data_IF_150468072211
#
_entry.id   IF_150468072211
#
_cell.length_a   1.000
_cell.length_b   1.000
_cell.length_c   1.000
_cell.angle_alpha   90.00
_cell.angle_beta   90.00
_cell.angle_gamma   90.00
#
_symmetry.space_group_name_H-M   'P 1'
#
loop_
_entity.id
_entity.type
_entity.pdbx_description
1 polymer ?
#
# COMPACT_ATOMS: atom_id res chain seq x y z
N UNK A 1 77.85 8.24 19.15
CA UNK A 1 76.40 9.19 19.87
C UNK A 1 75.49 8.50 18.79
N UNK A 2 74.58 7.79 19.45
CA UNK A 2 73.55 6.60 19.00
C UNK A 2 72.13 7.35 19.01
N UNK A 3 71.25 8.01 18.01
CA UNK A 3 70.31 8.56 18.23
C UNK A 3 69.31 6.86 18.26
N UNK A 4 68.96 7.48 19.66
CA UNK A 4 67.47 6.71 20.04
C UNK A 4 66.03 7.00 19.05
N UNK A 5 65.76 5.89 18.46
CA UNK A 5 64.62 5.80 17.93
C UNK A 5 63.18 5.17 18.59
N UNK A 6 62.24 6.32 19.22
CA UNK A 6 60.94 6.51 19.72
C UNK A 6 60.34 5.40 19.06
N UNK A 7 59.89 4.09 19.29
CA UNK A 7 58.47 3.35 18.94
C UNK A 7 57.51 4.00 19.38
N UNK A 8 56.56 4.74 18.72
CA UNK A 8 55.38 4.68 18.95
C UNK A 8 54.44 3.63 19.10
N UNK A 9 53.68 2.87 20.09
CA UNK A 9 52.83 1.92 19.48
C UNK A 9 51.53 2.12 19.46
N UNK A 10 51.03 2.46 18.49
CA UNK A 10 49.71 2.64 17.90
C UNK A 10 48.45 1.51 18.50
N UNK A 11 47.99 1.71 19.72
CA UNK A 11 46.80 0.87 19.91
C UNK A 11 46.05 0.67 19.06
N UNK A 12 45.96 -0.03 18.21
CA UNK A 12 44.05 -0.01 17.23
C UNK A 12 43.16 -0.45 17.98
N UNK A 13 42.08 0.48 18.80
CA UNK A 13 40.65 -0.09 18.86
C UNK A 13 39.77 -0.39 17.67
N UNK A 14 39.96 -1.99 17.94
CA UNK A 14 38.79 -2.44 17.03
C UNK A 14 37.62 -2.57 17.68
N UNK A 15 36.72 -1.03 17.13
CA UNK A 15 35.39 -1.44 17.63
C UNK A 15 34.94 -2.48 16.63
N UNK A 16 34.72 -3.27 17.50
CA UNK A 16 33.53 -4.78 17.03
C UNK A 16 32.45 -4.01 16.79
N UNK A 17 31.87 -3.35 15.83
CA UNK A 17 30.22 -2.85 15.68
C UNK A 17 29.47 -4.26 15.40
N UNK A 18 29.02 -4.29 16.92
CA UNK A 18 27.62 -5.46 16.86
C UNK A 18 26.67 -5.15 15.98
N UNK A 19 26.53 -5.46 14.88
CA UNK A 19 24.93 -4.99 13.77
C UNK A 19 24.06 -5.90 14.89
N UNK A 20 23.27 -5.83 15.56
CA UNK A 20 21.80 -6.60 16.26
C UNK A 20 20.86 -6.39 15.16
N UNK A 21 20.18 -7.49 14.47
CA UNK A 21 19.66 -7.50 13.75
C UNK A 21 18.42 -7.44 14.13
N UNK A 22 17.76 -6.01 14.90
CA UNK A 22 16.85 -5.89 15.42
C UNK A 22 16.29 -4.66 15.11
N UNK A 23 16.42 -4.23 13.76
CA UNK A 23 16.12 -3.29 13.26
C UNK A 23 15.25 -3.20 12.37
N UNK A 24 14.24 -3.88 11.54
CA UNK A 24 12.69 -4.17 10.78
C UNK A 24 11.74 -4.25 10.88
N UNK A 25 11.71 -4.15 12.50
CA UNK A 25 10.43 -3.79 12.88
C UNK A 25 9.40 -2.25 13.48
N UNK A 26 10.21 -1.91 12.28
CA UNK A 26 10.27 -0.15 12.72
C UNK A 26 8.27 -0.20 12.04
N UNK A 27 7.50 0.53 13.15
CA UNK A 27 6.57 0.78 12.67
C UNK A 27 6.54 2.19 11.87
N UNK A 28 6.42 1.81 10.91
CA UNK A 28 6.43 3.11 9.82
C UNK A 28 5.24 4.00 10.35
N UNK A 29 6.07 5.83 10.44
CA UNK A 29 5.49 6.41 11.08
C UNK A 29 4.22 7.17 10.47
N UNK A 30 3.58 6.30 10.26
CA UNK A 30 1.61 6.50 10.03
C UNK A 30 0.80 6.39 11.64
N UNK A 31 1.63 5.96 12.39
CA UNK A 31 1.15 5.80 14.13
C UNK A 31 0.83 6.91 14.87
N UNK A 32 1.89 7.52 14.68
CA UNK A 32 2.15 8.67 14.99
C UNK A 32 1.09 9.64 14.92
N UNK A 33 1.13 9.89 13.76
CA UNK A 33 0.25 10.92 12.62
C UNK A 33 -1.18 10.67 13.45
N UNK A 34 -1.69 9.84 13.53
CA UNK A 34 -3.31 9.72 13.96
C UNK A 34 -3.04 9.50 15.41
N UNK A 35 -2.98 9.50 16.36
CA UNK A 35 -2.62 9.62 17.73
C UNK A 35 -3.93 9.92 18.22
N UNK A 36 -4.51 9.14 18.98
CA UNK A 36 -5.76 9.69 19.50
C UNK A 36 -7.10 9.75 18.78
N UNK A 37 -6.77 9.47 17.14
CA UNK A 37 -7.74 9.09 16.25
C UNK A 37 -8.26 7.98 15.87
N UNK A 38 -7.79 7.23 16.09
CA UNK A 38 -7.59 5.89 15.64
C UNK A 38 -9.03 5.04 16.29
N UNK A 39 -10.00 4.64 15.65
CA UNK A 39 -11.09 3.39 16.38
C UNK A 39 -10.42 1.79 15.84
N UNK A 40 -10.04 1.76 17.10
CA UNK A 40 -9.40 0.30 16.93
C UNK A 40 -10.98 -0.66 17.23
N UNK A 41 -11.56 -1.47 15.80
CA UNK A 41 -12.46 -2.83 15.79
C UNK A 41 -12.25 -3.90 16.71
N UNK A 42 -10.74 -4.14 17.44
CA UNK A 42 -10.04 -4.89 17.82
C UNK A 42 -10.13 -6.39 16.75
N UNK A 43 -9.97 -7.69 17.19
CA UNK A 43 -9.53 -8.22 16.06
C UNK A 43 -10.81 -8.80 15.22
N UNK A 44 -11.16 -8.80 13.53
CA UNK A 44 -11.88 -9.07 13.08
C UNK A 44 -11.37 -10.75 12.30
N UNK A 45 -12.64 -10.96 11.67
CA UNK A 45 -12.71 -12.32 10.94
C UNK A 45 -11.69 -12.05 9.42
N UNK A 46 -10.93 -13.17 9.52
CA UNK A 46 -9.57 -12.82 8.30
C UNK A 46 -9.88 -12.78 6.80
N UNK A 47 -10.96 -13.12 6.76
CA UNK A 47 -11.77 -12.36 5.24
C UNK A 47 -12.88 -13.35 5.64
N UNK A 48 -13.54 -12.54 5.09
CA UNK A 48 -14.92 -13.02 5.29
C UNK A 48 -16.16 -12.41 3.77
N UNK A 49 -15.41 -12.52 2.81
CA UNK A 49 -16.25 -12.39 1.25
C UNK A 49 -15.62 -13.79 0.35
N UNK A 50 -16.11 -13.51 -0.78
CA UNK A 50 -15.81 -14.79 -2.08
C UNK A 50 -15.49 -13.85 -2.97
N UNK A 51 -14.17 -13.71 -3.41
CA UNK A 51 -13.52 -13.81 -4.88
C UNK A 51 -14.57 -13.96 -5.94
N UNK A 52 -15.19 -13.04 -7.16
CA UNK A 52 -16.04 -12.69 -8.26
C UNK A 52 -14.77 -12.94 -9.34
N UNK A 53 -13.73 -12.60 -9.72
CA UNK A 53 -12.61 -12.59 -10.35
C UNK A 53 -11.83 -13.89 -9.99
N UNK A 54 -10.51 -13.96 -10.91
CA UNK A 54 -9.05 -14.99 -10.86
C UNK A 54 -8.16 -14.25 -11.57
N UNK A 55 -7.17 -14.66 -11.51
CA UNK A 55 -5.72 -14.31 -12.21
C UNK A 55 -6.06 -14.97 -13.72
N UNK A 56 -5.80 -14.08 -14.38
CA UNK A 56 -6.14 -13.99 -16.09
C UNK A 56 -7.32 -13.69 -16.18
N UNK A 57 -8.38 -13.74 -16.16
CA UNK A 57 -9.62 -12.60 -16.03
C UNK A 57 -8.94 -10.75 -16.27
N UNK A 58 -9.86 -10.59 -17.61
CA UNK A 58 -9.92 -8.83 -17.35
C UNK A 58 -10.75 -8.70 -16.23
N UNK A 59 -9.76 -7.63 -15.40
CA UNK A 59 -10.21 -6.47 -14.43
C UNK A 59 -11.59 -6.07 -15.01
N UNK A 60 -12.61 -5.96 -13.41
CA UNK A 60 -14.36 -5.19 -13.84
C UNK A 60 -13.71 -3.53 -13.90
N UNK A 61 -13.73 -2.88 -15.15
CA UNK A 61 -13.97 -1.28 -15.31
C UNK A 61 -14.78 -0.96 -14.13
N UNK A 62 -14.43 0.26 -13.51
CA UNK A 62 -14.98 1.11 -13.02
C UNK A 62 -15.36 2.93 -13.30
N UNK A 63 -15.85 3.90 -12.75
CA UNK A 63 -15.15 4.76 -12.49
C UNK A 63 -15.94 5.57 -11.00
N UNK A 64 -15.13 5.85 -10.37
CA UNK A 64 -14.62 6.42 -8.86
C UNK A 64 -14.59 7.70 -8.43
N UNK A 65 -15.48 8.74 -7.72
CA UNK A 65 -14.52 9.89 -7.14
C UNK A 65 -13.77 9.74 -6.47
N UNK A 66 -12.56 10.47 -6.81
CA UNK A 66 -11.30 10.47 -5.74
C UNK A 66 -11.04 11.97 -4.64
N UNK A 67 -10.46 12.11 -4.26
CA UNK A 67 -10.51 12.84 -2.66
C UNK A 67 -9.70 14.19 -3.51
N UNK A 68 -9.42 14.13 -5.00
CA UNK A 68 -8.67 15.45 -5.60
C UNK A 68 -9.87 15.90 -5.81
N UNK A 69 -11.15 15.45 -5.78
CA UNK A 69 -12.08 16.04 -6.68
C UNK A 69 -12.26 15.69 -8.69
N UNK A 70 -11.64 15.14 -9.07
CA UNK A 70 -11.94 14.12 -10.13
C UNK A 70 -12.32 12.83 -10.19
N UNK A 71 -13.27 12.16 -11.23
CA UNK A 71 -13.47 10.86 -11.32
C UNK A 71 -12.32 10.46 -11.80
N UNK A 72 -11.65 9.06 -11.62
CA UNK A 72 -10.77 7.89 -11.87
C UNK A 72 -11.46 7.19 -12.33
N UNK A 73 -10.87 6.27 -13.17
CA UNK A 73 -11.39 5.32 -14.38
C UNK A 73 -10.48 3.84 -14.45
N UNK A 74 -10.55 2.72 -14.43
CA UNK A 74 -10.04 1.89 -14.88
C UNK A 74 -8.99 2.29 -15.57
N UNK A 75 -9.90 1.86 -16.85
CA UNK A 75 -9.88 2.75 -18.06
C UNK A 75 -8.51 3.61 -18.49
N UNK A 76 -8.46 4.72 -17.81
CA UNK A 76 -7.53 5.70 -18.25
C UNK A 76 -5.85 5.17 -18.16
N UNK A 77 -5.87 4.08 -17.53
CA UNK A 77 -4.61 3.20 -17.29
C UNK A 77 -4.43 2.45 -18.09
N UNK A 78 -5.27 1.76 -19.20
CA UNK A 78 -4.52 0.59 -20.00
C UNK A 78 -4.23 1.36 -21.39
N UNK A 79 -3.33 0.33 -21.26
CA UNK A 79 -2.37 0.90 -22.85
C UNK A 79 -1.04 1.15 -22.07
N UNK A 80 -1.12 2.19 -20.76
CA UNK A 80 -0.01 3.00 -20.22
C UNK A 80 0.77 2.15 -19.67
N UNK A 81 -0.07 2.44 -18.31
CA UNK A 81 0.36 1.40 -16.40
C UNK A 81 0.13 0.30 -16.57
N UNK A 82 1.03 -0.51 -15.79
CA UNK A 82 0.33 -1.38 -14.88
C UNK A 82 -0.71 -0.53 -13.61
N UNK A 83 -1.35 -1.10 -13.04
CA UNK A 83 -2.26 -0.96 -12.24
C UNK A 83 -2.59 -1.86 -10.98
N UNK A 84 -2.34 -1.33 -9.44
CA UNK A 84 -2.51 -1.75 -8.45
C UNK A 84 -3.77 -1.29 -7.79
N UNK A 85 -4.65 -1.98 -7.82
CA UNK A 85 -6.11 -1.72 -6.73
C UNK A 85 -5.20 -2.15 -5.32
N UNK A 86 -5.65 -1.06 -4.43
CA UNK A 86 -5.30 -1.09 -3.04
C UNK A 86 -6.82 -0.83 -2.36
N UNK A 87 -7.62 -2.11 -2.24
CA UNK A 87 -8.62 -2.29 -1.43
C UNK A 87 -8.35 -2.37 0.19
N UNK A 88 -8.81 -1.46 0.95
CA UNK A 88 -8.74 -1.12 2.43
C UNK A 88 -9.99 -1.32 3.34
N UNK A 89 -10.32 -1.86 4.60
CA UNK A 89 -11.74 -1.57 4.89
C UNK A 89 -11.95 -0.83 5.33
N UNK A 90 -11.20 0.12 6.30
CA UNK A 90 -12.51 1.85 6.51
C UNK A 90 -10.99 2.79 7.01
N UNK A 91 -11.41 4.08 6.57
CA UNK A 91 -10.45 4.64 7.15
C UNK A 91 -10.30 4.98 8.58
N UNK A 92 -9.67 5.68 9.43
CA UNK A 92 -9.37 5.84 10.62
C UNK A 92 -9.33 4.60 11.68
N UNK A 93 -8.45 3.27 10.89
CA UNK A 93 -8.34 2.33 11.49
C UNK A 93 -6.67 1.48 11.59
N UNK A 94 -6.36 1.31 12.44
CA UNK A 94 -5.14 1.22 12.71
C UNK A 94 -4.15 0.47 11.03
N UNK A 95 -4.35 -0.48 11.03
CA UNK A 95 -4.03 -1.22 9.56
C UNK A 95 -4.32 -0.35 8.70
N UNK A 96 -5.00 0.25 8.11
CA UNK A 96 -5.57 1.39 6.95
C UNK A 96 -4.64 2.30 6.98
N UNK A 97 -4.59 3.26 8.58
CA UNK A 97 -3.58 3.71 9.17
C UNK A 97 -2.01 3.79 8.54
N UNK A 98 -1.32 2.60 8.62
CA UNK A 98 0.55 2.56 8.22
C UNK A 98 -0.33 1.88 6.95
N UNK A 99 -0.61 1.13 6.58
CA UNK A 99 -0.38 0.80 4.77
C UNK A 99 -0.46 1.50 3.93
N UNK A 100 -1.55 2.88 3.81
CA UNK A 100 -1.04 3.58 2.48
C UNK A 100 -0.07 4.96 2.68
N UNK A 101 0.21 5.47 4.14
CA UNK A 101 1.51 5.95 4.16
C UNK A 101 2.49 4.92 4.13
N UNK A 102 2.76 3.86 4.38
CA UNK A 102 3.61 2.78 3.86
C UNK A 102 3.74 3.14 1.85
N UNK A 103 3.10 2.93 1.52
CA UNK A 103 2.91 3.14 -0.28
C UNK A 103 3.48 3.83 -0.54
N UNK A 104 3.17 5.56 0.59
CA UNK A 104 3.64 6.44 -0.08
C UNK A 104 5.07 6.84 0.10
N UNK A 105 6.01 6.60 0.90
CA UNK A 105 7.10 6.32 0.97
C UNK A 105 7.77 5.95 -0.45
N UNK A 106 7.36 4.16 -0.90
CA UNK A 106 7.93 3.77 -2.32
C UNK A 106 7.84 4.22 -3.20
N UNK A 107 7.21 5.62 -3.78
CA UNK A 107 6.44 6.07 -4.75
C UNK A 107 8.15 5.28 -6.23
N UNK A 108 8.87 5.58 -5.73
CA UNK A 108 10.10 5.18 -6.78
C UNK A 108 10.41 3.27 -7.58
N UNK A 109 9.59 2.55 -6.32
CA UNK A 109 9.26 1.24 -6.87
C UNK A 109 8.15 1.30 -7.63
N UNK A 110 7.21 1.67 -8.01
CA UNK A 110 6.16 1.94 -8.44
C UNK A 110 6.90 2.42 -9.73
N UNK A 111 7.10 3.41 -9.82
CA UNK A 111 7.88 4.39 -10.91
C UNK A 111 8.69 3.60 -11.49
N UNK A 112 9.49 2.82 -11.04
CA UNK A 112 10.30 1.85 -12.14
C UNK A 112 9.49 0.71 -12.72
N UNK A 113 8.43 0.15 -12.19
CA UNK A 113 7.66 -0.74 -12.64
C UNK A 113 6.61 -0.47 -14.06
N UNK A 114 6.60 1.13 -13.91
CA UNK A 114 5.77 1.57 -14.54
C UNK A 114 4.32 1.35 -14.09
N UNK A 115 4.16 1.58 -12.73
CA UNK A 115 2.80 1.18 -12.09
C UNK A 115 2.22 2.23 -11.54
N UNK A 116 0.96 2.33 -11.35
CA UNK A 116 0.06 3.51 -10.43
C UNK A 116 -0.51 2.38 -9.20
N UNK A 117 -0.55 3.10 -8.20
CA UNK A 117 -1.55 2.38 -6.92
C UNK A 117 -2.77 3.61 -6.81
N UNK A 118 -4.00 2.76 -7.01
CA UNK A 118 -5.35 3.25 -6.93
C UNK A 118 -5.51 2.99 -5.31
N UNK A 119 -5.85 3.44 -4.17
CA UNK A 119 -6.52 3.10 -3.26
C UNK A 119 -7.83 3.15 -2.82
N UNK A 120 -8.66 2.44 -2.86
CA UNK A 120 -9.95 2.27 -2.61
C UNK A 120 -10.63 1.58 -1.28
N UNK A 121 -11.69 2.29 -0.66
CA UNK A 121 -12.24 2.15 0.64
C UNK A 121 -13.72 2.77 -0.11
N UNK A 122 -14.77 2.22 0.57
CA UNK A 122 -16.07 2.33 0.85
C UNK A 122 -16.20 3.48 1.40
N UNK A 123 -15.50 4.57 2.04
CA UNK A 123 -15.72 5.97 2.94
C UNK A 123 -16.38 6.70 1.91
N UNK A 124 -16.74 7.17 2.16
CA UNK A 124 -16.89 9.01 1.74
C UNK A 124 -16.13 10.02 1.34
N UNK A 125 -16.18 11.19 0.37
CA UNK A 125 -14.72 11.69 0.10
C UNK A 125 -14.47 12.57 1.84
N UNK A 126 -15.52 13.44 2.16
CA UNK A 126 -15.13 14.12 3.53
C UNK A 126 -14.32 13.34 4.36
N UNK A 127 -14.42 11.82 5.04
CA UNK A 127 -14.30 11.04 5.74
C UNK A 127 -12.56 11.01 5.14
N UNK A 128 -12.63 10.36 3.90
CA UNK A 128 -11.12 10.19 3.20
C UNK A 128 -10.21 11.41 2.88
N UNK A 129 -10.77 12.79 2.92
CA UNK A 129 -10.17 13.71 2.80
C UNK A 129 -9.65 14.52 4.21
N UNK A 130 -10.06 13.97 5.03
CA UNK A 130 -9.79 14.34 6.47
C UNK A 130 -8.48 13.44 6.97
N UNK A 131 -8.87 11.94 6.52
CA UNK A 131 -8.16 11.14 7.14
C UNK A 131 -6.47 11.18 6.05
N UNK A 132 -6.51 10.80 4.77
CA UNK A 132 -5.26 11.38 3.52
C UNK A 132 -4.98 12.28 4.23
N UNK A 133 -5.54 13.48 4.41
CA UNK A 133 -4.62 14.96 4.95
C UNK A 133 -3.96 15.17 6.31
N UNK A 134 -4.05 13.61 7.03
CA UNK A 134 -3.25 13.66 8.65
C UNK A 134 -2.23 12.20 8.18
N UNK A 135 -2.34 11.67 7.15
CA UNK A 135 -1.30 10.74 6.47
C UNK A 135 0.18 10.90 6.19
N UNK A 136 -0.01 12.50 5.52
CA UNK A 136 1.27 13.07 5.54
C UNK A 136 1.66 14.12 5.97
N UNK A 137 2.67 14.03 7.41
CA UNK A 137 2.86 15.19 8.30
C UNK A 137 3.48 16.14 7.54
N UNK A 138 3.05 17.36 7.87
CA UNK A 138 4.24 18.46 6.87
C UNK A 138 3.22 19.06 6.12
N UNK A 139 1.91 18.72 5.63
CA UNK A 139 1.36 19.16 4.44
C UNK A 139 0.83 18.57 3.40
N UNK A 140 1.85 17.40 3.13
CA UNK A 140 1.74 16.67 1.73
C UNK A 140 0.46 15.93 1.26
N UNK A 141 0.71 15.57 0.17
CA UNK A 141 -0.16 14.78 -0.90
C UNK A 141 0.14 13.47 -0.83
N UNK A 142 -0.63 11.97 -0.45
CA UNK A 142 -0.04 10.76 -0.96
C UNK A 142 -0.24 10.86 -2.51
N UNK A 143 0.28 10.65 -3.45
CA UNK A 143 1.45 10.50 -4.74
C UNK A 143 0.16 9.42 -5.69
N UNK A 144 -0.82 8.90 -5.44
CA UNK A 144 -1.65 8.06 -5.58
C UNK A 144 -3.16 8.07 -5.65
N UNK A 145 -4.19 8.51 -6.44
CA UNK A 145 -5.71 8.77 -6.16
C UNK A 145 -5.83 7.82 -5.13
N UNK A 146 -6.66 8.60 -4.38
CA UNK A 146 -7.50 7.68 -3.21
C UNK A 146 -8.80 7.40 -3.63
N UNK A 147 -9.88 6.96 -3.73
CA UNK A 147 -10.91 6.49 -4.63
C UNK A 147 -12.45 5.93 -3.44
N UNK A 148 -13.26 6.83 -3.66
CA UNK A 148 -14.72 6.53 -2.99
C UNK A 148 -15.61 5.01 -3.49
N UNK A 149 -15.49 4.12 -2.94
CA UNK A 149 -16.63 3.34 -3.34
C UNK A 149 -18.12 3.60 -2.81
N UNK A 150 -17.94 4.54 -2.13
CA UNK A 150 -19.03 5.16 -1.19
C UNK A 150 -20.49 4.61 -1.67
N UNK A 151 -20.71 4.98 -2.97
CA UNK A 151 -22.08 5.06 -3.68
C UNK A 151 -21.73 4.85 -5.18
N UNK A 152 -23.14 3.62 -5.63
CA UNK A 152 -23.62 2.75 -4.93
C UNK A 152 -22.94 2.07 -4.20
N UNK A 153 -23.05 1.79 -2.42
CA UNK A 153 -22.45 1.36 -1.46
C UNK A 153 -21.33 -0.08 -1.76
N UNK A 154 -20.18 0.19 -2.05
CA UNK A 154 -19.15 -1.07 -2.46
C UNK A 154 -19.48 -1.61 -3.56
N UNK A 155 -19.56 -1.09 -4.30
CA UNK A 155 -20.36 -0.88 -5.98
C UNK A 155 -19.11 -2.39 -6.67
N UNK A 156 -17.94 -1.29 -6.37
CA UNK A 156 -16.51 -1.77 -6.83
C UNK A 156 -15.99 -3.29 -6.15
N UNK A 157 -16.21 -2.82 -4.69
CA UNK A 157 -15.66 -4.08 -3.92
C UNK A 157 -16.56 -5.35 -4.37
N UNK A 158 -17.71 -5.20 -4.30
CA UNK A 158 -18.43 -6.10 -4.89
C UNK A 158 -18.61 -6.93 -5.85
N UNK A 159 -17.96 -6.27 -7.16
CA UNK A 159 -18.07 -6.52 -8.65
C UNK A 159 -16.00 -7.40 -8.36
N UNK A 160 -15.65 -6.94 -7.45
CA UNK A 160 -14.45 -8.07 -7.46
C UNK A 160 -14.27 -9.19 -6.26
N UNK A 161 -15.24 -8.70 -5.69
CA UNK A 161 -16.10 -10.17 -4.21
C UNK A 161 -15.32 -9.74 -3.44
N UNK A 162 -14.95 -8.58 -2.96
CA UNK A 162 -14.30 -8.22 -1.87
C UNK A 162 -14.89 -7.23 -1.25
N UNK A 163 -16.27 -6.93 -1.50
CA UNK A 163 -17.29 -6.56 -0.05
C UNK A 163 -17.70 -7.56 0.59
N UNK A 164 -16.87 -7.34 1.80
CA UNK A 164 -17.67 -8.04 3.37
C UNK A 164 -18.79 -8.14 4.09
N UNK A 165 -19.71 -9.08 4.31
CA UNK A 165 -20.89 -9.08 4.91
C UNK A 165 -21.18 -7.84 5.95
N UNK A 166 -20.06 -7.41 6.60
CA UNK A 166 -20.05 -6.01 7.49
C UNK A 166 -20.11 -4.63 6.53
N UNK A 167 -20.08 -4.91 5.29
CA UNK A 167 -19.96 -3.11 5.00
C UNK A 167 -18.94 -2.62 4.27
N UNK A 168 -17.41 -3.40 4.71
CA UNK A 168 -16.56 -2.72 4.42
C UNK A 168 -15.81 -3.44 3.42
N UNK A 169 -14.63 -3.56 2.72
CA UNK A 169 -14.14 -3.91 1.76
C UNK A 169 -13.12 -5.17 2.68
N UNK A 170 -12.38 -5.84 2.16
CA UNK A 170 -11.26 -6.56 2.34
C UNK A 170 -10.34 -5.74 2.06
N UNK A 171 -9.13 -6.06 2.77
CA UNK A 171 -8.32 -6.10 2.83
C UNK A 171 -7.31 -6.40 1.62
N UNK A 172 -7.54 -5.77 0.19
CA UNK A 172 -7.21 -7.27 -1.04
C UNK A 172 -6.26 -6.14 -1.62
N UNK A 173 -4.97 -6.85 -2.61
CA UNK A 173 -4.82 -6.18 -3.41
C UNK A 173 -5.10 -7.17 -5.12
N UNK A 174 -4.91 -6.23 -5.94
CA UNK A 174 -4.78 -6.41 -7.55
C UNK A 174 -4.13 -6.14 -7.65
N UNK A 175 -3.32 -6.69 -8.79
CA UNK A 175 -2.01 -6.15 -9.53
C UNK A 175 -2.67 -6.60 -11.47
N UNK A 176 -2.58 -5.37 -12.14
CA UNK A 176 -3.46 -5.31 -13.56
C UNK A 176 -2.57 -5.26 -14.25
N UNK A 177 -2.19 -5.80 -15.44
CA UNK A 177 -1.07 -5.41 -16.60
C UNK A 177 -1.68 -4.25 -17.06
N UNK A 178 -1.11 -3.53 -18.34
CA UNK A 178 -1.43 -2.80 -19.40
C UNK A 178 -2.25 -3.35 -20.04
N UNK A 179 -2.62 -4.54 -20.22
CA UNK A 179 -4.05 -4.85 -21.32
C UNK A 179 -5.09 -5.01 -20.41
N UNK A 180 -5.05 -4.62 -19.11
CA UNK A 180 -6.33 -5.10 -18.18
C UNK A 180 -6.24 -6.67 -17.47
N UNK A 181 -5.12 -7.27 -17.45
CA UNK A 181 -5.46 -8.57 -17.07
C UNK A 181 -5.29 -8.64 -15.94
N UNK A 182 -6.06 -9.43 -14.70
CA UNK A 182 -5.68 -9.49 -13.64
C UNK A 182 -4.27 -10.42 -13.38
N UNK A 183 -3.17 -10.25 -12.59
CA UNK A 183 -1.82 -11.10 -12.57
C UNK A 183 -1.69 -11.25 -11.58
N UNK A 184 -2.40 -10.81 -10.19
CA UNK A 184 -2.21 -11.21 -8.71
C UNK A 184 -2.81 -10.54 -8.08
N UNK A 185 -3.95 -11.90 -7.25
CA UNK A 185 -4.57 -11.54 -6.10
C UNK A 185 -4.04 -11.59 -4.73
N UNK A 186 -4.36 -10.72 -3.80
CA UNK A 186 -4.01 -11.03 -2.45
C UNK A 186 -5.42 -10.35 -1.91
N UNK A 187 -6.16 -11.15 -1.39
CA UNK A 187 -7.33 -11.07 -0.44
C UNK A 187 -6.52 -11.79 1.09
N UNK A 188 -5.94 -10.48 1.71
CA UNK A 188 -5.31 -10.46 3.21
C UNK A 188 -6.06 -10.37 4.37
N UNK A 189 -5.52 -11.35 4.94
CA UNK A 189 -5.96 -11.14 6.53
C UNK A 189 -5.94 -9.57 6.97
N UNK A 190 -7.23 -9.22 7.20
CA UNK A 190 -7.95 -8.11 7.50
C UNK A 190 -6.93 -7.15 9.09
N UNK A 191 -6.98 -8.09 9.82
CA UNK A 191 -5.68 -7.67 10.98
C UNK A 191 -4.07 -7.61 10.75
N UNK A 192 -3.88 -7.76 9.58
CA UNK A 192 -2.24 -7.38 8.56
C UNK A 192 -2.21 -6.66 7.78
N UNK A 193 -1.26 -6.17 7.39
CA UNK A 193 -0.75 -5.42 6.54
C UNK A 193 -0.08 -6.13 5.56
N UNK A 194 -0.21 -6.23 4.01
CA UNK A 194 0.21 -6.95 3.06
C UNK A 194 2.25 -6.46 2.79
N UNK A 195 3.10 -7.68 2.38
CA UNK A 195 4.07 -7.49 2.89
C UNK A 195 4.60 -6.09 1.29
N UNK A 196 4.94 -5.34 1.41
CA UNK A 196 5.53 -4.81 0.30
C UNK A 196 6.75 -5.50 -1.00
N UNK A 197 7.04 -6.65 -0.21
CA UNK A 197 8.22 -6.94 -0.94
C UNK A 197 7.31 -8.07 -1.70
N UNK A 198 6.00 -9.01 -1.37
CA UNK A 198 5.96 -9.41 -2.43
C UNK A 198 4.89 -8.76 -3.46
N UNK A 199 4.37 -7.49 -3.02
CA UNK A 199 3.48 -6.37 -4.47
C UNK A 199 4.74 -6.36 -5.30
N UNK A 200 5.98 -6.11 -4.66
CA UNK A 200 6.76 -5.41 -5.93
C UNK A 200 7.92 -6.85 -6.71
N UNK A 201 7.85 -7.89 -6.11
CA UNK A 201 8.06 -9.21 -7.23
C UNK A 201 7.11 -9.78 -8.29
N UNK A 202 5.19 -9.00 -7.75
CA UNK A 202 4.83 -9.38 -8.60
C UNK A 202 4.57 -8.16 -9.93
N UNK A 203 5.45 -7.43 -9.59
CA UNK A 203 5.10 -5.86 -10.30
C UNK A 203 6.64 -6.15 -11.32
N UNK A 204 7.67 -6.83 -10.53
CA UNK A 204 8.72 -7.78 -11.39
C UNK A 204 8.59 -8.43 -12.47
N UNK A 205 7.31 -9.18 -11.95
CA UNK A 205 7.26 -10.50 -12.81
C UNK A 205 6.72 -9.81 -14.24
N UNK A 206 5.51 -8.74 -14.51
CA UNK A 206 5.29 -8.24 -15.40
C UNK A 206 6.04 -7.77 -16.36
N UNK A 207 7.05 -7.19 -16.19
CA UNK A 207 8.17 -6.64 -16.19
C UNK A 207 9.00 -7.70 -17.33
N UNK A 208 9.32 -8.39 -16.73
CA UNK A 208 9.92 -9.98 -17.40
C UNK A 208 9.44 -10.57 -18.32
N UNK A 209 7.91 -10.45 -18.59
CA UNK A 209 6.96 -10.87 -19.48
C UNK A 209 7.04 -10.08 -20.87
N UNK A 210 7.25 -8.95 -20.21
CA UNK A 210 7.31 -7.79 -21.74
C UNK A 210 8.93 -7.89 -22.39
N UNK A 211 9.58 -8.19 -21.68
CA UNK A 211 11.00 -7.93 -23.15
C UNK A 211 11.27 -9.72 -23.56
#
# INVERSE_FOLDING_TARGET
MRKKRNLMLILGLTALFCLSPSAYGGSYGGSEAFKGNIYDPGMLKPTDSLLKVKVGDRAPDFTLPAVSGEKVSLRQYLGKKNVVLSFVPAAWTPVCSDQWPGYNIVKDFFDSYNAVLLGITVDNIPTLFAWTNQMVTGGGKLWFPVLSDFWPHGAVADRYGVLRSDGVSERALFVIDKGGIIRYIDVHNINKRPKLEVLFKELEKLQQAHR
#
